data_IF_057035728330
#
_entry.id   IF_057035728330
#
_cell.length_a   1.000
_cell.length_b   1.000
_cell.length_c   1.000
_cell.angle_alpha   90.00
_cell.angle_beta   90.00
_cell.angle_gamma   90.00
#
_symmetry.space_group_name_H-M   'P 1'
#
loop_
_entity.id
_entity.type
_entity.pdbx_description
1 polymer ?
#
# COMPACT_ATOMS: atom_id res chain seq x y z
N UNK A 1 -0.02 -17.70 0.18
CA UNK A 1 -0.43 -16.63 -0.41
C UNK A 1 0.74 -15.64 -0.49
N UNK A 2 1.27 -15.04 -1.31
CA UNK A 2 2.19 -14.01 -1.52
C UNK A 2 1.82 -12.55 -1.13
N UNK A 3 2.84 -12.41 0.25
CA UNK A 3 1.81 -11.06 1.23
C UNK A 3 3.04 -9.90 0.19
N UNK A 4 2.53 -9.01 -0.05
CA UNK A 4 3.26 -7.52 -0.98
C UNK A 4 3.63 -6.51 0.72
N UNK A 5 4.71 -7.22 0.73
CA UNK A 5 5.60 -6.55 2.44
C UNK A 5 6.27 -5.25 1.71
N UNK A 6 5.95 -4.49 2.56
CA UNK A 6 6.83 -3.24 2.00
C UNK A 6 8.25 -3.25 2.93
N UNK A 7 9.39 -3.14 2.28
CA UNK A 7 10.57 -3.45 2.78
C UNK A 7 11.09 -2.46 3.04
N UNK A 8 10.88 -0.96 2.26
CA UNK A 8 11.45 0.40 2.86
C UNK A 8 10.45 1.64 2.31
N UNK A 9 10.63 2.48 3.12
CA UNK A 9 10.48 3.89 3.25
C UNK A 9 11.01 4.92 2.47
N UNK A 10 10.63 6.04 1.47
CA UNK A 10 11.56 6.86 1.00
C UNK A 10 11.54 7.96 2.20
N UNK A 11 12.62 8.85 2.43
CA UNK A 11 12.14 9.87 3.17
C UNK A 11 11.51 10.98 2.24
N UNK A 12 10.81 11.64 3.21
CA UNK A 12 10.22 12.94 2.34
C UNK A 12 8.66 12.31 1.47
N UNK A 13 8.59 10.97 1.02
CA UNK A 13 7.93 10.44 0.68
C UNK A 13 6.17 10.26 1.21
N UNK A 14 5.25 10.46 0.12
CA UNK A 14 3.75 10.22 0.96
C UNK A 14 3.71 9.30 2.01
N UNK A 15 4.26 8.08 1.47
CA UNK A 15 4.11 6.63 2.61
C UNK A 15 5.04 7.38 4.10
N UNK A 16 5.95 7.99 4.19
CA UNK A 16 6.67 8.44 5.31
C UNK A 16 5.41 9.69 6.05
N UNK A 17 4.89 10.15 5.11
CA UNK A 17 3.64 11.24 5.73
C UNK A 17 2.44 10.52 6.44
N UNK A 18 2.41 9.04 5.59
CA UNK A 18 1.42 8.61 5.80
C UNK A 18 1.29 7.28 7.08
N UNK A 19 2.35 7.41 7.55
CA UNK A 19 3.15 6.88 8.66
C UNK A 19 3.25 5.04 8.48
N UNK A 20 3.34 4.95 6.87
CA UNK A 20 3.52 3.56 6.91
C UNK A 20 4.77 3.15 7.13
N UNK A 21 5.40 1.64 7.12
CA UNK A 21 6.38 1.47 7.73
C UNK A 21 6.76 0.12 7.27
N UNK A 22 8.31 -0.30 6.88
CA UNK A 22 9.01 -1.09 6.48
C UNK A 22 8.09 -2.27 7.52
N UNK A 23 7.54 -3.80 6.86
CA UNK A 23 6.65 -4.31 7.16
C UNK A 23 5.15 -4.42 7.21
N UNK A 24 4.76 -3.70 6.89
CA UNK A 24 3.63 -3.19 6.99
C UNK A 24 3.33 -4.54 5.18
N UNK A 25 1.76 -4.73 4.91
CA UNK A 25 1.32 -5.36 4.17
C UNK A 25 0.30 -4.41 3.31
N UNK A 26 0.82 -4.48 1.51
CA UNK A 26 -0.51 -3.67 0.93
C UNK A 26 -1.23 -4.98 0.70
N UNK A 27 -2.61 -4.84 0.97
CA UNK A 27 -3.67 -5.41 0.94
C UNK A 27 -4.05 -5.57 -0.54
N UNK A 28 -4.85 -4.09 -1.02
CA UNK A 28 -5.60 -3.89 -1.93
C UNK A 28 -5.52 -1.92 -2.45
N UNK A 29 -5.64 -2.18 -3.75
CA UNK A 29 -5.95 -0.69 -4.36
C UNK A 29 -7.14 -0.81 -4.99
N UNK A 30 -8.08 0.78 -4.45
CA UNK A 30 -9.26 0.24 -5.11
C UNK A 30 -10.06 -0.74 -4.73
N UNK A 31 -9.86 -1.48 -3.08
CA UNK A 31 -10.32 -2.52 -3.09
C UNK A 31 -10.12 -4.15 -4.21
N UNK A 32 -9.49 -3.33 -5.19
CA UNK A 32 -8.51 -4.87 -5.72
C UNK A 32 -7.46 -5.80 -5.23
N UNK A 33 -7.56 -7.10 -4.64
CA UNK A 33 -6.46 -7.79 -4.26
C UNK A 33 -5.12 -7.31 -5.22
N UNK A 34 -3.87 -6.82 -4.62
CA UNK A 34 -2.64 -7.05 -6.03
C UNK A 34 -2.34 -8.86 -5.91
N UNK A 35 -2.21 -9.16 -6.99
CA UNK A 35 -1.66 -10.46 -7.32
C UNK A 35 -0.04 -10.26 -7.12
N UNK A 36 0.55 -9.59 -8.37
CA UNK A 36 1.51 -9.22 -8.72
C UNK A 36 1.79 -7.42 -9.30
N UNK A 37 3.29 -7.36 -9.37
CA UNK A 37 3.55 -6.21 -10.05
C UNK A 37 2.91 -5.58 -10.70
N UNK A 38 2.35 -6.32 -11.61
CA UNK A 38 1.09 -5.14 -13.09
C UNK A 38 0.48 -4.86 -12.28
N UNK A 39 -0.43 -5.50 -11.62
CA UNK A 39 -1.54 -4.72 -10.54
C UNK A 39 -1.55 -4.07 -10.19
N UNK A 40 -0.59 -3.75 -9.20
CA UNK A 40 0.45 -2.32 -8.78
C UNK A 40 0.49 -1.49 -9.65
N UNK A 41 1.48 -1.90 -10.34
CA UNK A 41 1.31 -0.66 -11.96
C UNK A 41 0.36 -0.04 -12.33
N UNK A 42 -0.42 -1.06 -12.42
CA UNK A 42 -2.09 -1.09 -13.46
C UNK A 42 -2.91 0.40 -12.40
N UNK A 43 -3.18 -0.10 -10.93
CA UNK A 43 -4.00 0.46 -9.71
C UNK A 43 -3.14 1.69 -9.65
N UNK A 44 -2.11 2.39 -9.94
CA UNK A 44 -1.25 3.43 -9.26
C UNK A 44 -1.30 4.18 -10.33
N UNK A 45 -1.67 4.25 -11.67
CA UNK A 45 -1.64 5.16 -12.19
C UNK A 45 -3.13 6.22 -12.63
N UNK A 46 -4.05 6.27 -11.94
CA UNK A 46 -5.13 6.75 -11.21
C UNK A 46 -4.42 8.33 -10.72
N UNK A 47 -5.00 9.09 -10.77
CA UNK A 47 -4.47 10.41 -10.21
C UNK A 47 -5.02 10.45 -8.69
N UNK A 48 -6.20 9.69 -8.07
CA UNK A 48 -6.30 9.43 -7.06
C UNK A 48 -6.69 7.66 -6.61
N UNK A 49 -6.27 6.92 -5.72
CA UNK A 49 -6.75 5.84 -5.10
C UNK A 49 -6.88 5.67 -3.98
N UNK A 50 -7.31 4.85 -3.54
CA UNK A 50 -7.72 4.27 -1.91
C UNK A 50 -6.62 2.81 -1.78
N UNK A 51 -5.87 3.25 -0.79
CA UNK A 51 -5.25 2.41 -0.52
C UNK A 51 -5.35 1.31 0.34
N UNK A 52 -5.26 -0.16 0.93
CA UNK A 52 -5.70 -0.74 2.20
C UNK A 52 -4.33 -1.33 2.70
N UNK A 53 -3.81 -1.55 3.77
CA UNK A 53 -2.85 -1.74 4.34
C UNK A 53 -2.91 -2.75 5.60
N UNK A 54 -2.31 -3.37 5.56
CA UNK A 54 -2.42 -4.00 7.28
C UNK A 54 -0.93 -3.71 7.83
N UNK A 55 -1.00 -3.30 9.19
CA UNK A 55 0.13 -2.89 9.65
C UNK A 55 0.68 -3.96 10.61
N UNK A 56 1.91 -4.29 10.70
CA UNK A 56 2.37 -4.90 11.54
C UNK A 56 1.72 -5.65 12.73
N UNK A 57 0.80 -5.10 13.28
CA UNK A 57 0.19 -5.30 14.78
C UNK A 57 -1.16 -6.27 14.39
N UNK A 58 -1.46 -6.02 13.23
CA UNK A 58 -2.53 -6.70 12.67
C UNK A 58 -4.00 -5.69 12.28
N UNK A 59 -3.97 -4.58 12.72
CA UNK A 59 -4.51 -3.41 12.12
C UNK A 59 -4.96 -3.17 10.91
N UNK A 60 -5.93 -3.03 10.23
CA UNK A 60 -6.12 -2.80 9.06
C UNK A 60 -6.42 -0.99 8.84
N UNK A 61 -5.63 -0.40 7.70
CA UNK A 61 -5.51 1.32 7.43
C UNK A 61 -6.05 1.37 6.50
N UNK A 62 -6.86 2.12 6.05
CA UNK A 62 -7.55 2.38 4.61
C UNK A 62 -6.88 3.59 4.70
N UNK A 63 -6.35 4.45 3.49
CA UNK A 63 -5.43 5.27 2.91
C UNK A 63 -5.52 6.17 1.80
N UNK A 64 -6.16 6.91 1.55
CA UNK A 64 -6.21 7.51 0.45
C UNK A 64 -5.26 8.35 -0.14
N UNK A 65 -4.94 8.22 -1.28
CA UNK A 65 -3.46 8.99 -2.13
C UNK A 65 -4.24 9.78 -3.00
N UNK A 66 -3.59 10.68 -3.38
CA UNK A 66 -3.46 11.77 -4.44
C UNK A 66 -1.97 12.18 -4.62
#
# INVERSE_FOLDING_TARGET
MNFHIIKSIAKGSIAEELEIEPGDKLISIDGNEIKDVLDYRYYINAEEFTMVIEKANGEEWELDIE
#
